data_IF_145623425809
#
_entry.id   IF_145623425809
#
_cell.length_a   1.000
_cell.length_b   1.000
_cell.length_c   1.000
_cell.angle_alpha   90.00
_cell.angle_beta   90.00
_cell.angle_gamma   90.00
#
_symmetry.space_group_name_H-M   'P 1'
#
loop_
_entity.id
_entity.type
_entity.pdbx_description
1 polymer ?
#
# COMPACT_ATOMS: atom_id res chain seq x y z
N UNK A 1 -3.41 14.89 6.29
CA UNK A 1 -3.36 14.45 4.66
C UNK A 1 -3.51 12.75 5.35
N UNK A 2 -4.68 12.28 4.62
CA UNK A 2 -4.80 10.85 4.50
C UNK A 2 -5.13 10.74 2.98
N UNK A 3 -4.04 9.92 2.68
CA UNK A 3 -4.05 9.49 1.39
C UNK A 3 -4.33 7.91 1.37
N UNK A 4 -4.02 7.07 0.10
CA UNK A 4 -4.39 5.98 -0.78
C UNK A 4 -2.99 5.39 -1.04
N UNK A 5 -2.93 4.32 -0.48
CA UNK A 5 -2.03 3.15 -1.67
C UNK A 5 -2.44 2.00 -1.99
N UNK A 6 -2.66 2.14 -3.26
CA UNK A 6 -3.22 1.00 -3.87
C UNK A 6 -1.88 0.62 -4.94
N UNK A 7 -2.00 -1.19 -4.13
CA UNK A 7 -1.10 -1.99 -4.82
C UNK A 7 -1.89 -2.89 -5.43
N UNK A 8 -1.30 -3.06 -7.52
CA UNK A 8 -1.45 -3.88 -8.28
C UNK A 8 -0.36 -4.47 -8.46
N UNK A 9 -0.89 -6.68 -8.66
CA UNK A 9 0.10 -6.88 -9.08
C UNK A 9 -0.37 -7.13 -10.75
N UNK A 10 1.13 -7.25 -11.16
CA UNK A 10 1.19 -6.95 -12.75
C UNK A 10 1.59 -8.19 -13.06
N UNK A 11 2.86 -9.03 -12.67
CA UNK A 11 2.92 -10.38 -12.68
C UNK A 11 3.54 -10.89 -11.36
N UNK A 12 3.98 -12.06 -11.71
CA UNK A 12 4.98 -12.59 -10.42
C UNK A 12 5.89 -12.25 -10.26
N UNK A 13 6.56 -11.26 -8.95
CA UNK A 13 7.44 -10.33 -8.75
C UNK A 13 7.66 -8.92 -9.44
N UNK A 14 6.86 -8.35 -9.60
CA UNK A 14 5.87 -7.40 -10.24
C UNK A 14 4.72 -6.83 -9.72
N UNK A 15 5.07 -5.33 -8.96
CA UNK A 15 4.14 -4.63 -8.64
C UNK A 15 3.63 -3.47 -8.97
N UNK A 16 3.02 -3.02 -9.03
CA UNK A 16 2.67 -1.77 -9.03
C UNK A 16 1.67 -0.53 -8.30
N UNK A 17 2.14 0.44 -7.34
CA UNK A 17 1.95 1.17 -6.30
C UNK A 17 1.46 2.40 -6.62
N UNK A 18 0.33 2.80 -7.03
CA UNK A 18 -0.43 4.41 -7.20
C UNK A 18 -0.73 5.13 -5.59
N UNK A 19 0.09 6.28 -5.80
CA UNK A 19 -0.89 7.03 -4.25
C UNK A 19 -1.37 7.70 -4.26
N UNK A 20 -2.68 7.90 -4.01
CA UNK A 20 -3.67 8.89 -4.51
C UNK A 20 -4.25 9.64 -3.46
N UNK A 21 -4.55 10.79 -3.22
CA UNK A 21 -5.67 11.65 -2.75
C UNK A 21 -6.59 11.72 -3.18
N UNK A 22 -7.88 11.47 -2.79
CA UNK A 22 -9.30 11.35 -2.84
C UNK A 22 -9.51 10.61 -4.73
N UNK A 23 -9.45 11.89 -5.15
CA UNK A 23 -9.64 11.43 -6.88
C UNK A 23 -8.35 11.44 -7.56
N UNK A 24 -7.41 12.40 -6.99
CA UNK A 24 -5.88 12.79 -7.59
C UNK A 24 -4.96 11.71 -7.24
N UNK A 25 -4.42 11.36 -8.51
CA UNK A 25 -3.05 10.66 -8.31
C UNK A 25 -1.79 11.53 -8.43
N UNK A 26 -1.27 11.00 -7.49
CA UNK A 26 0.01 12.10 -6.27
C UNK A 26 1.24 11.42 -7.42
N UNK A 27 0.66 10.31 -7.56
CA UNK A 27 2.26 9.44 -8.07
C UNK A 27 1.96 8.24 -8.44
N UNK A 28 3.06 7.41 -8.94
CA UNK A 28 3.28 5.92 -9.34
C UNK A 28 4.30 5.51 -9.46
N UNK A 29 4.81 4.47 -8.72
CA UNK A 29 5.74 3.57 -9.08
C UNK A 29 6.03 2.13 -8.91
N UNK A 30 6.79 1.31 -9.33
CA UNK A 30 6.76 0.30 -9.56
C UNK A 30 7.53 -0.88 -8.18
N UNK A 31 7.15 -1.91 -7.89
CA UNK A 31 8.17 -2.55 -7.12
C UNK A 31 7.71 -3.94 -6.99
N UNK A 32 9.12 -4.77 -6.08
CA UNK A 32 8.83 -6.35 -6.21
C UNK A 32 8.03 -6.87 -5.75
N UNK A 33 7.52 -6.65 -4.44
CA UNK A 33 6.28 -6.69 -3.53
C UNK A 33 5.46 -6.12 -3.07
N UNK A 34 4.48 -6.66 -2.35
CA UNK A 34 3.87 -5.71 -1.33
C UNK A 34 4.24 -5.34 -0.32
N UNK A 35 4.98 -5.69 0.54
CA UNK A 35 5.83 -5.16 1.43
C UNK A 35 6.97 -4.05 0.83
N UNK A 36 7.25 -4.33 -0.52
CA UNK A 36 8.65 -3.22 -0.57
C UNK A 36 7.62 -2.01 -1.04
N UNK A 37 6.29 -1.88 -1.89
CA UNK A 37 5.59 -0.87 -1.90
C UNK A 37 4.88 -0.17 -0.39
N UNK A 38 4.83 -1.02 0.49
CA UNK A 38 4.07 -0.22 1.75
C UNK A 38 5.30 0.04 2.25
N UNK A 39 6.56 -0.09 2.13
CA UNK A 39 7.98 0.52 2.82
C UNK A 39 8.12 1.51 2.23
N UNK A 40 8.30 1.41 0.60
CA UNK A 40 8.53 2.77 0.35
C UNK A 40 7.60 4.12 0.44
N UNK A 41 6.19 3.66 0.47
CA UNK A 41 5.33 4.64 0.13
C UNK A 41 5.22 5.05 2.23
N UNK A 42 5.49 4.15 2.95
CA UNK A 42 6.16 4.60 4.02
C UNK A 42 7.19 5.15 4.60
N UNK A 43 8.34 5.44 3.40
CA UNK A 43 9.74 5.91 3.97
C UNK A 43 9.54 7.31 3.50
N UNK A 44 8.26 7.87 2.05
CA UNK A 44 8.20 9.49 1.81
C UNK A 44 7.72 10.27 3.11
N UNK A 45 8.88 11.51 3.06
CA UNK A 45 8.93 12.43 4.03
C UNK A 45 7.63 13.38 3.02
N UNK A 46 6.33 13.19 3.50
CA UNK A 46 5.18 14.09 3.07
C UNK A 46 4.67 15.07 4.32
N UNK A 47 4.37 16.45 4.11
CA UNK A 47 4.19 17.20 4.82
C UNK A 47 2.57 17.19 5.43
N UNK A 48 2.58 17.29 6.87
CA UNK A 48 0.77 16.26 7.05
C UNK A 48 0.78 15.37 6.88
N UNK A 49 1.12 14.28 6.39
CA UNK A 49 0.75 13.13 6.40
C UNK A 49 0.55 12.44 7.61
N UNK A 50 -1.13 12.25 7.95
CA UNK A 50 -1.58 10.72 8.75
C UNK A 50 -1.67 9.47 8.60
N UNK A 51 -1.54 9.47 7.42
CA UNK A 51 -1.27 7.39 7.10
C UNK A 51 -2.31 7.63 5.53
N UNK A 52 -1.71 6.42 5.05
CA UNK A 52 -2.41 5.56 4.05
C UNK A 52 -3.66 4.74 4.44
N UNK A 53 -4.71 4.62 3.32
CA UNK A 53 -5.50 3.42 3.35
C UNK A 53 -4.72 2.59 2.73
N UNK A 54 -3.95 1.25 2.88
CA UNK A 54 -3.23 0.65 2.59
C UNK A 54 -4.37 -0.88 1.74
N UNK A 55 -4.09 -0.43 0.05
CA UNK A 55 -4.92 -1.30 -0.53
C UNK A 55 -4.52 -2.01 -1.06
N UNK A 56 -4.73 -3.64 -1.44
CA UNK A 56 -4.32 -4.34 -2.83
C UNK A 56 -5.31 -4.74 -3.18
N UNK A 57 -5.11 -4.59 -4.59
CA UNK A 57 -6.17 -4.69 -5.82
C UNK A 57 -7.88 -4.35 -5.08
N UNK A 58 -8.58 -5.00 -4.34
CA UNK A 58 -9.51 -5.08 -4.03
C UNK A 58 -9.82 -5.41 -1.93
N UNK A 59 -8.94 -5.49 -1.95
CA UNK A 59 -8.96 -5.26 -0.21
C UNK A 59 -8.20 -4.76 0.28
N UNK A 60 -8.49 -4.18 1.27
CA UNK A 60 -7.94 -3.02 2.09
C UNK A 60 -7.59 -3.54 3.59
N UNK A 61 -6.27 -3.16 4.06
CA UNK A 61 -6.29 -3.18 5.49
C UNK A 61 -6.21 -2.11 5.83
N UNK A 62 -7.17 -1.21 6.17
CA UNK A 62 -6.92 0.03 6.84
C UNK A 62 -6.16 0.87 7.42
N UNK A 63 -6.29 1.93 7.67
CA UNK A 63 -5.16 2.87 7.66
C UNK A 63 -4.18 2.86 8.80
N UNK A 64 -2.93 2.80 8.33
CA UNK A 64 -1.73 2.73 8.75
C UNK A 64 -1.07 3.85 8.74
N UNK A 65 -0.32 4.46 9.73
CA UNK A 65 0.55 5.56 9.41
C UNK A 65 2.34 4.65 9.24
N UNK A 66 2.41 6.21 8.78
CA UNK A 66 4.32 5.74 7.62
C UNK A 66 4.75 5.00 8.81
N UNK A 67 4.83 5.40 9.92
CA UNK A 67 5.30 4.63 10.93
C UNK A 67 5.29 3.39 11.23
N UNK A 68 4.37 2.95 11.58
CA UNK A 68 3.48 1.17 11.29
C UNK A 68 4.13 0.67 9.48
N UNK A 69 3.92 1.45 9.04
CA UNK A 69 4.43 0.95 7.57
C UNK A 69 5.73 0.77 7.24
N UNK A 70 6.86 1.44 7.73
CA UNK A 70 8.50 0.94 8.02
C UNK A 70 8.61 0.03 8.95
N UNK A 71 7.90 -0.12 10.31
CA UNK A 71 8.35 -0.88 11.27
C UNK A 71 7.86 -1.90 10.66
N UNK A 72 6.51 -2.45 10.21
CA UNK A 72 6.32 -3.97 9.89
C UNK A 72 5.37 -4.06 8.32
N UNK A 73 5.89 -4.09 7.18
CA UNK A 73 5.74 -3.99 5.99
C UNK A 73 4.97 -4.90 5.60
N UNK A 74 6.10 -6.16 6.62
CA UNK A 74 5.69 -7.63 5.87
C UNK A 74 4.68 -7.95 6.52
N UNK A 75 3.97 -8.06 8.02
CA UNK A 75 2.56 -8.03 8.50
C UNK A 75 1.58 -7.67 7.83
N UNK A 76 1.90 -6.18 7.11
CA UNK A 76 0.89 -5.60 6.82
C UNK A 76 0.35 -6.56 4.99
N UNK A 77 1.79 -6.33 4.79
CA UNK A 77 1.09 -7.46 3.35
C UNK A 77 0.91 -8.98 3.92
N UNK A 78 1.87 -9.47 5.06
CA UNK A 78 0.50 -10.65 4.93
C UNK A 78 -0.72 -10.59 5.11
N UNK A 79 -1.51 -9.71 5.86
CA UNK A 79 -2.31 -9.13 5.89
C UNK A 79 -2.84 -8.91 4.78
N UNK A 80 -2.79 -8.35 4.12
CA UNK A 80 -3.18 -7.80 2.50
C UNK A 80 -3.72 -9.49 2.09
N UNK A 81 -2.66 -9.85 1.78
CA UNK A 81 -2.55 -11.52 0.97
C UNK A 81 -4.06 -12.33 1.80
N UNK A 82 -3.79 -12.62 3.21
CA UNK A 82 -4.85 -13.50 3.56
C UNK A 82 -6.29 -12.66 3.25
N UNK A 83 -6.72 -11.29 3.25
CA UNK A 83 -7.46 -10.98 2.90
C UNK A 83 -7.96 -11.18 1.35
N UNK A 84 -6.90 -10.97 0.92
CA UNK A 84 -7.03 -11.50 -0.90
C UNK A 84 -7.58 -12.34 -1.36
N UNK A 85 -6.61 -13.95 -0.27
CA UNK A 85 -7.26 -14.96 -0.59
C UNK A 85 -8.86 -15.60 -0.03
N UNK A 86 -9.08 -14.25 0.89
CA UNK A 86 -10.72 -15.00 1.58
C UNK A 86 -11.74 -14.36 0.38
N UNK A 87 -11.33 -13.64 -0.42
CA UNK A 87 -12.39 -12.69 -1.34
C UNK A 87 -11.70 -12.60 -2.87
N UNK A 88 -11.35 -13.58 -2.80
CA UNK A 88 -11.22 -14.51 -3.52
C UNK A 88 -12.74 -15.00 -4.57
N UNK A 89 -13.06 -14.44 -5.02
CA UNK A 89 -14.15 -15.45 -5.53
C UNK A 89 -13.65 -16.17 -7.36
#
# INVERSE_FOLDING_TARGET
>A
MLLSLHILKIEPGQYRAHVIDGREELGTFDTISISAAIREAGGQALPDLSGYHVWYEHVCAGTCTPSNMRIDPEGLAQRLMALHGQFKS
#
